data_IF_737468471603
#
_entry.id   IF_737468471603
#
_cell.length_a   1.000
_cell.length_b   1.000
_cell.length_c   1.000
_cell.angle_alpha   90.00
_cell.angle_beta   90.00
_cell.angle_gamma   90.00
#
_symmetry.space_group_name_H-M   'P 1'
#
loop_
_entity.id
_entity.type
_entity.pdbx_description
1 polymer ?
#
# COMPACT_ATOMS: atom_id res chain seq x y z
N UNK A 1 -9.83 19.13 24.40
CA UNK A 1 -9.70 18.78 23.71
C UNK A 1 -9.87 19.10 22.49
N UNK A 2 -9.22 19.28 21.49
CA UNK A 2 -9.38 19.34 20.20
C UNK A 2 -9.80 18.37 19.74
N UNK A 3 -11.01 18.68 19.00
CA UNK A 3 -11.56 17.86 18.25
C UNK A 3 -11.08 17.51 16.61
N UNK A 4 -10.37 16.75 16.48
CA UNK A 4 -9.86 16.30 15.18
C UNK A 4 -10.39 16.01 14.55
N UNK A 5 -11.50 17.32 13.47
CA UNK A 5 -11.88 17.06 12.13
C UNK A 5 -11.31 16.13 11.20
N UNK A 6 -11.46 15.21 11.19
CA UNK A 6 -11.09 14.77 10.03
C UNK A 6 -11.11 14.71 8.69
N UNK A 7 -10.85 16.11 7.68
CA UNK A 7 -11.18 16.22 6.53
C UNK A 7 -11.14 14.80 5.86
N UNK A 8 -12.74 14.48 5.19
CA UNK A 8 -13.02 13.79 4.44
C UNK A 8 -12.61 13.49 3.21
N UNK A 9 -12.47 14.39 2.79
CA UNK A 9 -12.05 14.66 1.00
C UNK A 9 -10.53 14.61 1.20
N UNK A 10 -9.82 14.85 2.10
CA UNK A 10 -8.19 14.94 2.80
C UNK A 10 -7.81 13.36 2.73
N UNK A 11 -9.16 12.58 3.82
CA UNK A 11 -8.80 10.96 3.59
C UNK A 11 -8.97 10.72 2.81
N UNK A 12 -9.89 10.70 1.72
CA UNK A 12 -10.17 10.11 0.38
C UNK A 12 -8.89 10.45 -0.19
N UNK A 13 -8.40 11.79 -0.72
CA UNK A 13 -7.33 11.68 -1.29
C UNK A 13 -6.10 11.26 -1.08
N UNK A 14 -5.59 11.15 0.34
CA UNK A 14 -4.69 10.45 1.12
C UNK A 14 -4.81 8.91 0.23
N UNK A 15 -6.15 8.27 0.82
CA UNK A 15 -5.96 6.89 0.36
C UNK A 15 -5.87 6.47 -1.05
N UNK A 16 -6.38 7.17 -1.98
CA UNK A 16 -6.63 7.43 -3.19
C UNK A 16 -4.63 7.46 -3.78
N UNK A 17 -4.07 8.33 -3.45
CA UNK A 17 -2.24 8.64 -3.04
C UNK A 17 -1.67 7.26 -2.99
N UNK A 18 -2.16 6.55 -1.91
CA UNK A 18 -1.96 5.60 -1.29
C UNK A 18 -1.75 4.14 -2.19
N UNK A 19 -3.05 4.16 -2.95
CA UNK A 19 -3.44 3.43 -3.83
C UNK A 19 -2.60 3.41 -4.88
N UNK A 20 -2.33 4.40 -5.46
CA UNK A 20 -1.35 4.69 -6.62
C UNK A 20 -0.02 4.43 -6.31
N UNK A 21 0.63 4.62 -5.16
CA UNK A 21 1.79 4.59 -4.88
C UNK A 21 1.93 2.42 -5.06
N UNK A 22 1.08 2.01 -4.08
CA UNK A 22 0.97 0.53 -3.94
C UNK A 22 1.06 0.34 -5.66
N UNK A 23 -0.16 0.40 -6.64
CA UNK A 23 0.29 0.04 -8.37
C UNK A 23 1.74 0.68 -8.59
N UNK A 24 2.43 1.27 -8.34
CA UNK A 24 3.42 1.35 -9.17
C UNK A 24 4.97 0.84 -8.41
N UNK A 25 4.41 0.72 -6.96
CA UNK A 25 5.66 -0.30 -6.53
C UNK A 25 5.21 -1.61 -6.69
N UNK A 26 4.11 -2.27 -7.28
CA UNK A 26 3.71 -3.18 -7.51
C UNK A 26 4.15 -3.54 -9.31
N UNK A 27 4.23 -2.85 -9.77
CA UNK A 27 4.37 -2.25 -11.34
C UNK A 27 5.97 -2.50 -11.24
N UNK A 28 7.00 -1.64 -10.48
CA UNK A 28 7.95 -1.46 -10.50
C UNK A 28 8.81 -3.43 -10.41
N UNK A 29 8.27 -3.91 -9.41
CA UNK A 29 8.88 -5.40 -8.72
C UNK A 29 8.61 -6.29 -9.87
N UNK A 30 7.21 -5.72 -10.51
CA UNK A 30 7.26 -7.19 -11.64
C UNK A 30 8.24 -6.61 -12.64
N UNK A 31 8.52 -5.68 -12.92
CA UNK A 31 9.63 -5.35 -13.73
C UNK A 31 11.08 -5.36 -13.51
N UNK A 32 11.41 -6.27 -12.35
CA UNK A 32 12.81 -6.16 -11.70
C UNK A 32 12.61 -7.74 -11.17
N UNK A 33 11.69 -7.96 -11.25
CA UNK A 33 11.58 -9.73 -10.99
C UNK A 33 12.68 -10.71 -11.50
N UNK A 34 13.17 -10.84 -12.91
CA UNK A 34 14.49 -10.76 -13.26
C UNK A 34 15.64 -11.45 -12.96
N UNK A 35 16.04 -9.95 -12.56
CA UNK A 35 17.05 -9.04 -11.63
C UNK A 35 16.86 -10.04 -10.65
N UNK A 36 16.03 -10.27 -9.68
CA UNK A 36 16.13 -10.55 -8.35
C UNK A 36 16.26 -12.25 -8.02
N UNK A 37 16.43 -12.85 -9.37
CA UNK A 37 17.07 -14.58 -9.20
C UNK A 37 17.48 -14.69 -10.72
N UNK A 38 18.77 -13.97 -10.44
CA UNK A 38 19.90 -14.48 -12.00
C UNK A 38 19.96 -15.63 -11.64
N UNK A 39 20.37 -15.87 -13.41
CA UNK A 39 21.45 -17.82 -13.16
C UNK A 39 23.06 -17.85 -12.84
N UNK A 40 23.82 -18.50 -12.47
CA UNK A 40 24.88 -18.55 -12.50
C UNK A 40 25.47 -18.00 -13.52
N UNK A 41 26.44 -17.25 -13.47
CA UNK A 41 27.79 -16.72 -14.58
C UNK A 41 28.53 -17.68 -15.30
N UNK A 42 28.81 -18.82 -14.35
CA UNK A 42 29.51 -20.11 -14.93
C UNK A 42 29.09 -20.75 -14.14
N UNK A 43 29.57 -22.02 -14.35
CA UNK A 43 29.41 -23.30 -13.48
C UNK A 43 30.33 -23.42 -12.43
N UNK A 44 30.93 -22.76 -12.21
CA UNK A 44 32.24 -22.65 -10.90
C UNK A 44 31.70 -22.92 -9.68
N UNK A 45 31.93 -23.50 -8.28
CA UNK A 45 31.34 -23.46 -7.55
C UNK A 45 31.13 -22.15 -6.86
N UNK A 46 31.62 -20.93 -6.85
CA UNK A 46 31.62 -19.53 -6.90
C UNK A 46 30.37 -18.78 -7.29
N UNK A 47 30.45 -18.90 -8.58
CA UNK A 47 29.45 -18.48 -9.38
C UNK A 47 27.68 -18.93 -9.49
N UNK A 48 27.69 -20.26 -8.81
CA UNK A 48 26.16 -20.72 -8.35
C UNK A 48 26.17 -20.66 -7.02
N UNK A 49 27.08 -20.38 -5.69
CA UNK A 49 26.66 -20.26 -4.90
C UNK A 49 26.04 -18.60 -4.63
N UNK A 50 26.98 -17.88 -5.41
CA UNK A 50 26.41 -16.00 -5.87
C UNK A 50 25.22 -16.05 -6.35
N UNK A 51 24.66 -16.87 -7.20
CA UNK A 51 23.78 -17.12 -7.88
C UNK A 51 22.43 -17.25 -6.69
N UNK A 52 22.40 -18.41 -6.07
CA UNK A 52 21.86 -18.69 -5.54
C UNK A 52 21.80 -17.53 -3.92
N UNK A 53 22.70 -16.88 -3.50
CA UNK A 53 22.67 -15.87 -2.48
C UNK A 53 21.58 -14.57 -3.21
N UNK A 54 21.82 -14.23 -4.04
CA UNK A 54 21.20 -13.19 -4.80
C UNK A 54 19.81 -13.76 -4.71
N UNK A 55 19.16 -14.51 -5.35
CA UNK A 55 18.00 -15.66 -5.29
C UNK A 55 17.42 -15.26 -3.73
N UNK A 56 18.04 -15.87 -2.95
CA UNK A 56 17.75 -15.89 -1.43
C UNK A 56 17.36 -14.30 -1.03
N UNK A 57 17.69 -13.71 -1.08
CA UNK A 57 17.86 -12.18 -1.04
C UNK A 57 17.15 -11.74 -2.04
N UNK A 58 16.69 -11.96 -3.19
CA UNK A 58 15.98 -11.44 -4.33
C UNK A 58 14.49 -12.36 -3.63
N UNK A 59 14.43 -13.15 -3.13
CA UNK A 59 13.06 -13.84 -2.27
C UNK A 59 12.43 -13.03 -0.97
N UNK A 60 13.49 -12.73 -0.08
CA UNK A 60 12.99 -12.27 1.12
C UNK A 60 12.86 -10.82 0.64
N UNK A 61 13.46 -10.21 -0.37
CA UNK A 61 12.99 -8.56 -1.15
C UNK A 61 11.66 -8.74 -1.58
N UNK A 62 11.02 -9.74 -2.52
CA UNK A 62 10.28 -9.88 -2.99
C UNK A 62 8.62 -9.95 -2.05
N UNK A 63 9.52 -10.77 -0.82
CA UNK A 63 8.49 -10.89 -0.08
C UNK A 63 7.87 -9.64 1.01
N UNK A 64 9.45 -9.09 1.36
CA UNK A 64 9.07 -7.58 2.40
C UNK A 64 8.60 -6.80 1.69
N UNK A 65 9.00 -6.42 0.52
CA UNK A 65 7.89 -5.67 -0.58
C UNK A 65 6.36 -5.37 -1.07
N UNK A 66 6.00 -6.91 -1.46
CA UNK A 66 4.93 -7.01 -1.21
C UNK A 66 4.10 -7.06 0.01
N UNK A 67 4.81 -7.34 0.82
CA UNK A 67 3.75 -7.06 2.56
C UNK A 67 4.02 -5.34 2.39
N UNK A 68 4.75 -4.76 2.04
CA UNK A 68 4.46 -3.47 2.20
C UNK A 68 3.62 -2.66 1.25
N UNK A 69 3.50 -3.24 0.29
CA UNK A 69 2.45 -2.85 -0.77
C UNK A 69 1.16 -3.11 -0.43
N UNK A 70 1.05 -4.48 0.58
CA UNK A 70 -0.31 -4.96 1.24
C UNK A 70 -0.78 -3.84 2.59
N UNK A 71 0.36 -3.53 3.28
CA UNK A 71 0.11 -2.95 4.25
C UNK A 71 0.05 -1.21 4.13
N UNK A 72 0.00 -0.80 2.33
CA UNK A 72 -0.25 0.95 2.27
C UNK A 72 -1.78 0.46 1.99
N UNK A 73 -2.36 -0.38 1.12
CA UNK A 73 -3.49 -0.94 1.08
C UNK A 73 -4.96 -1.23 2.00
N UNK A 74 -3.95 -1.41 3.05
CA UNK A 74 -4.75 -1.64 4.07
C UNK A 74 -4.70 -0.09 4.86
N UNK A 75 -3.51 0.77 4.51
CA UNK A 75 -3.96 2.35 5.30
C UNK A 75 -4.76 2.88 4.28
N UNK A 76 -4.72 2.84 3.08
CA UNK A 76 -6.10 3.29 2.19
C UNK A 76 -7.52 2.82 2.46
N UNK A 77 -7.21 1.65 2.97
CA UNK A 77 -8.88 1.13 3.40
C UNK A 77 -9.48 1.57 4.64
N UNK A 78 -8.56 1.59 5.58
CA UNK A 78 -8.82 2.38 6.86
C UNK A 78 -9.16 4.15 6.78
N UNK A 79 -8.48 4.94 5.80
CA UNK A 79 -8.70 6.54 5.73
C UNK A 79 -9.96 6.15 4.66
N UNK A 80 -10.21 5.39 3.68
CA UNK A 80 -11.66 5.38 3.19
C UNK A 80 -12.58 5.06 4.07
N UNK A 81 -12.72 3.84 4.99
CA UNK A 81 -13.87 3.65 6.29
C UNK A 81 -13.70 4.80 6.96
N UNK A 82 -12.90 5.44 7.55
CA UNK A 82 -13.15 7.05 7.79
C UNK A 82 -13.62 8.06 7.34
N UNK A 83 -13.54 8.08 6.00
CA UNK A 83 -13.89 9.52 5.16
C UNK A 83 -15.35 9.03 5.32
N UNK A 84 -16.14 7.74 4.74
CA UNK A 84 -17.60 7.11 4.57
C UNK A 84 -18.47 7.36 6.46
N UNK A 85 -17.60 6.85 7.33
CA UNK A 85 -18.11 7.42 8.22
C UNK A 85 -18.18 8.65 9.35
N UNK A 86 -17.38 9.71 8.38
CA UNK A 86 -17.71 11.58 8.94
C UNK A 86 -18.49 11.72 7.94
N UNK A 87 -18.84 11.76 6.80
CA UNK A 87 -19.77 12.15 5.93
C UNK A 87 -20.98 11.75 6.33
N UNK A 88 -21.43 10.11 6.83
CA UNK A 88 -22.48 9.55 7.04
C UNK A 88 -23.30 10.24 8.34
N UNK A 89 -22.54 10.64 9.23
CA UNK A 89 -22.29 11.36 10.71
C UNK A 89 -22.93 12.74 10.45
N UNK A 90 -22.52 13.77 9.51
CA UNK A 90 -22.72 15.17 8.81
C UNK A 90 -24.40 14.77 8.65
N UNK A 91 -24.54 13.79 7.40
CA UNK A 91 -25.46 13.99 6.63
C UNK A 91 -26.74 13.68 8.03
N UNK A 92 -26.60 12.71 8.36
CA UNK A 92 -27.63 12.61 9.74
C UNK A 92 -27.89 13.60 10.67
N UNK A 93 -26.68 14.06 10.53
CA UNK A 93 -27.14 15.29 11.85
C UNK A 93 -27.98 16.44 10.93
N UNK A 94 -27.33 16.60 9.69
CA UNK A 94 -27.81 17.78 9.02
C UNK A 94 -29.50 17.24 8.80
N UNK A 95 -29.85 16.30 8.71
CA UNK A 95 -31.54 16.03 8.69
C UNK A 95 -32.31 16.21 9.73
N UNK A 96 -31.78 15.37 10.97
CA UNK A 96 -31.91 15.61 12.31
C UNK A 96 -32.32 16.86 12.69
N UNK A 97 -31.31 18.71 12.10
CA UNK A 97 -31.73 19.59 12.07
C UNK A 97 -32.30 19.88 11.44
N UNK A 98 -33.31 19.63 10.15
CA UNK A 98 -33.88 20.44 9.19
C UNK A 98 -35.18 19.74 9.49
N UNK A 99 -35.25 18.80 10.27
CA UNK A 99 -36.74 18.40 10.65
C UNK A 99 -37.16 19.04 12.11
N UNK A 100 -36.45 19.59 12.71
CA UNK A 100 -36.77 20.57 14.06
C UNK A 100 -36.81 22.03 13.77
N UNK A 101 -36.74 22.33 12.50
CA UNK A 101 -37.12 23.25 11.92
C UNK A 101 -38.83 23.31 11.15
#
# INVERSE_FOLDING_TARGET
MSRIEIDHELARTAAGRLDQLADGLEGSLRLRTASLSPVAAALDPVSRTTAQTIGTVGDSFQQSYAGGIEQLRQVAANLRAHAVLVESTEDDGSDLFRSLM
#
